data_IF_487204167814
#
_entry.id   IF_487204167814
#
_cell.length_a   1.000
_cell.length_b   1.000
_cell.length_c   1.000
_cell.angle_alpha   90.00
_cell.angle_beta   90.00
_cell.angle_gamma   90.00
#
_symmetry.space_group_name_H-M   'P 1'
#
loop_
_entity.id
_entity.type
_entity.pdbx_description
1 polymer ?
#
# COMPACT_ATOMS: atom_id res chain seq x y z
N UNK A 1 13.74 9.60 -16.70
CA UNK A 1 12.94 8.23 -16.61
C UNK A 1 13.75 7.71 -15.52
N UNK A 2 15.18 7.37 -15.39
CA UNK A 2 16.09 6.79 -14.21
C UNK A 2 15.58 7.65 -12.83
N UNK A 3 15.09 8.77 -12.39
CA UNK A 3 15.08 9.63 -11.35
C UNK A 3 13.47 9.45 -10.93
N UNK A 4 12.66 9.02 -12.04
CA UNK A 4 11.01 8.73 -11.70
C UNK A 4 10.98 7.36 -10.96
N UNK A 5 11.94 6.18 -11.53
CA UNK A 5 12.48 4.97 -10.70
C UNK A 5 12.96 5.13 -9.71
N UNK A 6 13.47 5.76 -9.30
CA UNK A 6 14.90 5.86 -8.03
C UNK A 6 13.60 6.60 -7.11
N UNK A 7 12.89 7.66 -7.10
CA UNK A 7 11.78 8.35 -6.66
C UNK A 7 10.82 7.12 -6.31
N UNK A 8 10.26 6.28 -7.48
CA UNK A 8 9.03 4.87 -6.87
C UNK A 8 9.82 4.28 -5.91
N UNK A 9 10.90 4.02 -6.11
CA UNK A 9 11.47 3.26 -5.19
C UNK A 9 11.57 3.88 -3.70
N UNK A 10 11.92 4.86 -3.37
CA UNK A 10 12.26 5.49 -2.05
C UNK A 10 10.87 5.47 -1.73
N UNK A 11 9.97 6.05 -2.18
CA UNK A 11 8.73 6.36 -1.55
C UNK A 11 7.90 5.05 -1.42
N UNK A 12 8.50 3.73 -2.12
CA UNK A 12 7.88 2.04 -1.45
C UNK A 12 8.71 1.70 -0.51
N UNK A 13 9.93 2.03 -0.19
CA UNK A 13 10.88 2.06 1.00
C UNK A 13 10.35 2.33 2.08
N UNK A 14 9.72 3.72 1.89
CA UNK A 14 9.65 4.53 2.50
C UNK A 14 7.77 3.75 3.58
N UNK A 15 7.14 3.56 2.26
CA UNK A 15 6.03 2.85 2.78
C UNK A 15 5.87 1.73 3.39
N UNK A 16 6.50 0.76 3.21
CA UNK A 16 6.79 -0.37 3.73
C UNK A 16 7.45 -0.15 5.08
N UNK A 17 8.54 0.78 5.41
CA UNK A 17 8.81 1.12 7.21
C UNK A 17 7.99 1.70 7.33
N UNK A 18 6.79 2.65 6.92
CA UNK A 18 6.48 3.12 7.77
C UNK A 18 5.17 2.09 8.38
N UNK A 19 4.59 1.44 7.39
CA UNK A 19 3.68 0.07 7.79
C UNK A 19 4.50 -0.88 8.94
N UNK A 20 5.58 -1.15 8.64
CA UNK A 20 6.46 -2.18 9.56
C UNK A 20 6.69 -1.42 11.11
N UNK A 21 6.82 -0.54 11.12
CA UNK A 21 6.55 0.90 12.56
C UNK A 21 5.01 0.84 13.01
N UNK A 22 4.49 0.89 12.05
CA UNK A 22 2.53 0.74 12.32
C UNK A 22 2.59 -0.41 13.00
N UNK A 23 3.16 -1.54 12.59
CA UNK A 23 2.66 -2.82 12.92
C UNK A 23 3.38 -3.45 14.24
N UNK A 24 4.52 -2.63 14.41
CA UNK A 24 5.42 -2.16 15.94
C UNK A 24 4.74 -1.31 17.00
N UNK A 25 4.22 -0.77 16.77
CA UNK A 25 2.82 0.47 17.26
C UNK A 25 1.77 -0.43 17.87
N UNK A 26 1.54 -1.25 17.22
CA UNK A 26 0.27 -1.82 17.05
C UNK A 26 0.44 -3.06 18.60
N UNK A 27 1.22 -3.95 18.26
CA UNK A 27 1.97 -5.16 19.28
C UNK A 27 2.26 -3.94 20.49
N UNK A 28 2.98 -2.99 20.48
CA UNK A 28 3.03 -1.91 21.69
C UNK A 28 1.73 -2.09 22.64
N UNK A 29 0.60 -1.45 21.56
CA UNK A 29 -0.45 -0.69 22.06
C UNK A 29 -1.15 -2.17 23.00
N UNK A 30 -1.45 -3.21 21.99
CA UNK A 30 -1.98 -4.93 22.74
C UNK A 30 -1.12 -5.01 24.37
N UNK A 31 0.02 -4.54 24.28
CA UNK A 31 0.72 -5.08 25.41
C UNK A 31 0.12 -3.87 26.46
N UNK A 32 0.41 -2.52 26.07
CA UNK A 32 -0.41 -1.79 27.24
C UNK A 32 -1.90 -1.78 27.47
N UNK A 33 -2.69 -2.33 26.40
CA UNK A 33 -3.85 -2.27 26.91
C UNK A 33 -4.15 -3.73 27.87
N UNK A 34 -3.10 -4.38 27.53
CA UNK A 34 -2.83 -6.04 28.43
C UNK A 34 -2.60 -5.63 29.69
N UNK A 35 -1.68 -5.08 30.75
CA UNK A 35 -0.90 -4.38 31.47
C UNK A 35 -1.92 -3.53 32.48
N UNK A 36 -2.77 -2.89 31.19
CA UNK A 36 -4.16 -1.94 32.40
C UNK A 36 -5.26 -2.91 32.46
N UNK A 37 -5.25 -3.59 31.84
CA UNK A 37 -6.26 -4.72 32.27
C UNK A 37 -6.43 -5.66 33.59
N UNK A 38 -5.07 -6.16 33.44
CA UNK A 38 -4.48 -6.18 34.52
C UNK A 38 -4.78 -5.69 35.75
N UNK A 39 -4.34 -4.21 36.06
CA UNK A 39 -4.56 -3.21 36.96
C UNK A 39 -5.93 -2.92 37.18
N UNK A 40 -6.46 -3.04 36.19
CA UNK A 40 -8.45 -3.37 36.47
C UNK A 40 -8.88 -4.07 36.80
N UNK A 41 -8.51 -5.52 37.10
CA UNK A 41 -8.85 -6.94 37.40
C UNK A 41 -8.28 -6.52 39.24
N UNK A 42 -6.75 -6.24 39.14
CA UNK A 42 -6.17 -6.03 40.46
C UNK A 42 -7.18 -5.16 41.42
N UNK A 43 -7.74 -3.57 40.79
CA UNK A 43 -8.55 -2.99 40.84
C UNK A 43 -9.83 -3.46 42.15
N UNK A 44 -10.22 -4.87 40.59
CA UNK A 44 -11.72 -4.83 41.27
C UNK A 44 -11.59 -6.30 42.36
N UNK A 45 -10.46 -6.48 42.84
CA UNK A 45 -10.16 -7.40 43.90
C UNK A 45 -9.76 -6.57 45.00
N UNK A 46 -9.39 -5.64 44.80
CA UNK A 46 -9.37 -4.53 45.86
C UNK A 46 -11.03 -4.15 46.69
N UNK A 47 -12.05 -3.49 45.88
CA UNK A 47 -12.81 -3.11 45.55
C UNK A 47 -13.65 -3.72 46.45
N UNK A 48 -13.71 -5.07 46.17
CA UNK A 48 -14.60 -6.42 47.24
C UNK A 48 -14.18 -6.63 48.41
N UNK A 49 -12.57 -6.48 48.41
CA UNK A 49 -12.11 -6.71 49.58
C UNK A 49 -12.27 -5.41 51.10
N UNK A 50 -12.06 -4.33 50.43
CA UNK A 50 -12.87 -2.98 50.92
C UNK A 50 -14.63 -3.19 51.36
N UNK A 51 -15.34 -3.56 50.50
CA UNK A 51 -16.59 -3.71 50.59
C UNK A 51 -16.96 -4.80 51.74
N UNK A 52 -16.14 -6.01 51.99
CA UNK A 52 -16.00 -6.82 53.14
C UNK A 52 -15.83 -6.24 54.50
N UNK A 53 -14.75 -5.34 54.38
CA UNK A 53 -14.29 -4.78 55.59
C UNK A 53 -15.16 -3.88 55.96
N UNK A 54 -16.03 -2.96 55.15
CA UNK A 54 -16.66 -1.55 55.23
C UNK A 54 -17.89 -2.34 55.71
N UNK A 55 -18.48 -3.77 55.68
CA UNK A 55 -19.42 -4.68 56.01
C UNK A 55 -19.75 -4.90 56.98
N UNK A 56 -18.08 -5.94 57.49
CA UNK A 56 -17.54 -5.56 58.54
C UNK A 56 -17.93 -5.08 59.99
N UNK A 57 -17.36 -3.14 59.64
CA UNK A 57 -17.61 -2.17 60.36
C UNK A 57 -18.76 -1.59 60.07
N UNK A 58 -19.45 -2.11 59.74
CA UNK A 58 -20.87 -1.53 59.84
C UNK A 58 -21.81 -2.18 60.44
N UNK A 59 -21.33 -3.96 60.55
CA UNK A 59 -21.78 -5.05 61.70
C UNK A 59 -21.25 -4.75 63.61
N UNK A 60 -19.87 -4.11 63.69
CA UNK A 60 -19.12 -4.11 64.58
C UNK A 60 -19.86 -2.76 65.16
N UNK A 61 -20.11 -1.89 64.21
CA UNK A 61 -21.02 -0.54 64.52
C UNK A 61 -22.34 -0.69 65.30
N UNK A 62 -23.05 -1.50 64.93
CA UNK A 62 -24.23 -1.77 64.94
C UNK A 62 -24.37 -2.62 66.08
N UNK A 63 -23.35 -3.26 66.88
CA UNK A 63 -23.34 -4.17 68.07
C UNK A 63 -22.93 -2.74 68.97
N UNK A 64 -21.76 -2.27 68.63
CA UNK A 64 -21.44 -0.71 69.99
C UNK A 64 -22.85 -0.20 70.26
N UNK A 65 -23.62 -0.08 68.78
CA UNK A 65 -24.55 0.81 69.16
C UNK A 65 -25.77 0.11 70.45
N UNK A 66 -25.73 -1.49 70.04
CA UNK A 66 -26.83 -2.34 71.05
C UNK A 66 -26.26 -2.13 72.62
N UNK A 67 -24.98 -2.46 71.98
CA UNK A 67 -24.18 -2.40 74.09
C UNK A 67 -24.24 -1.11 74.54
N UNK A 68 -24.19 0.17 74.46
CA UNK A 68 -24.19 1.31 74.21
C UNK A 68 -25.28 1.63 74.75
N UNK A 69 -26.55 1.75 74.05
CA UNK A 69 -27.77 1.06 74.49
C UNK A 69 -28.02 0.31 75.91
N UNK A 70 -28.01 -0.49 75.83
CA UNK A 70 -27.81 -1.38 76.99
C UNK A 70 -27.28 -0.51 78.14
N UNK A 71 -26.21 -0.45 77.99
CA UNK A 71 -25.69 1.01 79.01
C UNK A 71 -25.83 1.52 79.77
N UNK A 72 -26.37 2.39 78.51
CA UNK A 72 -28.03 3.47 79.17
C UNK A 72 -28.51 2.90 79.77
N UNK A 73 -29.33 2.56 79.32
CA UNK A 73 -30.38 1.52 80.02
C UNK A 73 -30.22 1.41 82.04
N UNK A 74 -29.16 0.13 81.63
CA UNK A 74 -28.55 0.39 82.92
C UNK A 74 -28.24 1.52 83.67
N UNK A 75 -27.61 1.94 83.03
CA UNK A 75 -27.15 3.13 83.89
C UNK A 75 -28.16 4.32 84.76
N UNK A 76 -29.19 4.22 83.72
CA UNK A 76 -30.59 4.67 84.00
C UNK A 76 -31.43 4.23 85.11
N UNK A 77 -31.44 2.78 85.16
CA UNK A 77 -31.61 1.89 86.40
C UNK A 77 -31.13 2.31 88.17
N UNK A 78 -29.46 2.52 87.99
CA UNK A 78 -28.64 2.09 88.78
C UNK A 78 -28.93 3.82 89.50
N UNK A 79 -30.08 4.73 88.71
CA UNK A 79 -30.38 6.40 89.67
C UNK A 79 -29.28 6.88 89.87
N UNK A 80 -29.29 7.94 90.50
CA UNK A 80 -27.73 8.75 90.80
C UNK A 80 -26.29 7.71 90.91
N UNK A 81 -26.35 6.50 91.66
CA UNK A 81 -25.01 5.88 91.21
C UNK A 81 -24.46 5.36 89.53
N UNK A 82 -25.53 5.40 88.68
CA UNK A 82 -25.13 5.45 87.25
C UNK A 82 -25.00 6.40 86.32
N UNK A 83 -24.94 7.80 87.40
CA UNK A 83 -24.87 9.07 86.46
C UNK A 83 -23.71 9.64 85.20
N UNK A 84 -22.78 9.09 85.94
CA UNK A 84 -21.28 9.12 85.52
C UNK A 84 -21.25 7.91 84.03
N UNK A 85 -21.77 6.72 84.24
CA UNK A 85 -21.69 5.67 83.03
C UNK A 85 -22.56 6.31 82.38
N UNK A 86 -23.98 6.47 82.49
CA UNK A 86 -24.66 6.96 81.33
C UNK A 86 -24.44 8.18 80.50
N UNK A 87 -23.69 9.03 80.98
CA UNK A 87 -22.65 10.05 80.16
C UNK A 87 -22.09 9.35 78.75
N UNK A 88 -20.84 8.57 79.56
CA UNK A 88 -19.88 7.97 78.76
C UNK A 88 -20.81 7.00 77.51
N UNK A 89 -21.92 6.12 78.21
CA UNK A 89 -22.86 5.15 77.26
C UNK A 89 -23.82 5.87 76.15
N UNK A 90 -23.98 7.26 76.61
CA UNK A 90 -24.66 8.31 75.33
C UNK A 90 -23.19 8.57 74.27
N UNK A 91 -22.07 8.87 74.72
CA UNK A 91 -20.96 9.56 73.60
C UNK A 91 -20.27 8.33 73.17
N UNK A 92 -20.45 6.70 73.55
CA UNK A 92 -20.11 6.14 72.61
C UNK A 92 -21.37 5.36 71.61
N UNK A 93 -22.45 5.94 71.85
CA UNK A 93 -23.42 5.52 71.20
C UNK A 93 -23.78 6.95 70.10
N UNK A 94 -23.54 7.65 70.20
CA UNK A 94 -23.13 8.70 69.47
C UNK A 94 -21.92 8.54 68.37
N UNK A 95 -20.63 7.83 69.04
CA UNK A 95 -19.65 7.61 68.03
C UNK A 95 -20.25 6.70 67.15
N UNK A 96 -21.02 5.74 67.38
CA UNK A 96 -21.08 4.52 66.39
C UNK A 96 -22.44 4.72 65.79
N UNK A 97 -23.59 5.79 65.80
CA UNK A 97 -23.97 6.37 64.90
C UNK A 97 -23.15 7.25 63.93
N UNK A 98 -22.40 7.98 64.64
CA UNK A 98 -21.33 8.78 63.36
C UNK A 98 -20.35 7.78 62.79
N UNK A 99 -20.30 6.26 63.34
CA UNK A 99 -19.65 5.59 62.55
C UNK A 99 -20.26 4.90 61.73
N UNK A 100 -21.63 4.48 61.61
CA UNK A 100 -22.43 3.91 61.17
C UNK A 100 -22.92 5.06 59.72
N UNK A 101 -22.68 6.15 59.88
CA UNK A 101 -22.72 7.18 58.79
C UNK A 101 -21.83 7.40 57.71
N UNK A 102 -20.45 7.05 58.56
CA UNK A 102 -19.34 7.17 57.70
C UNK A 102 -19.00 6.12 57.05
N UNK A 103 -19.57 4.77 57.47
CA UNK A 103 -19.80 3.42 56.79
C UNK A 103 -20.30 3.41 55.81
N UNK A 104 -21.93 4.16 55.74
CA UNK A 104 -22.61 4.24 54.36
C UNK A 104 -22.29 5.20 53.33
N UNK A 105 -21.14 6.26 53.50
CA UNK A 105 -21.24 7.00 52.76
C UNK A 105 -19.98 6.00 51.83
N UNK A 106 -18.92 5.59 52.67
CA UNK A 106 -17.79 4.36 52.16
C UNK A 106 -18.52 3.41 51.09
N UNK A 107 -19.48 2.70 51.55
CA UNK A 107 -20.63 1.87 50.92
C UNK A 107 -20.67 2.20 49.48
N UNK A 108 -21.50 4.00 49.50
CA UNK A 108 -21.74 3.90 48.40
C UNK A 108 -20.67 4.59 47.64
N UNK A 109 -19.30 5.35 47.81
CA UNK A 109 -18.16 5.12 47.10
C UNK A 109 -17.66 3.76 46.35
N UNK A 110 -17.56 2.94 47.32
CA UNK A 110 -17.26 1.53 47.08
C UNK A 110 -18.40 1.17 45.71
N UNK A 111 -19.57 1.44 46.00
CA UNK A 111 -20.19 1.29 44.46
C UNK A 111 -20.29 1.60 43.43
N UNK A 112 -20.22 3.18 43.57
CA UNK A 112 -19.24 3.70 42.73
C UNK A 112 -18.14 3.61 41.36
N UNK A 113 -17.08 3.02 42.54
CA UNK A 113 -15.95 2.40 42.27
C UNK A 113 -15.87 1.12 41.40
N UNK A 114 -17.20 0.47 41.83
CA UNK A 114 -17.16 -1.04 41.37
C UNK A 114 -18.00 -0.63 39.59
N UNK A 115 -18.88 0.13 39.92
CA UNK A 115 -19.39 0.58 38.49
C UNK A 115 -18.39 0.94 37.34
N UNK A 116 -17.21 2.03 38.43
CA UNK A 116 -15.99 2.68 37.03
C UNK A 116 -15.72 1.59 36.76
N UNK A 117 -15.23 0.17 37.67
CA UNK A 117 -14.20 -0.68 36.98
C UNK A 117 -14.94 -1.62 36.44
N UNK A 118 -16.39 -1.73 36.30
CA UNK A 118 -17.15 -2.81 35.01
C UNK A 118 -16.90 -1.54 33.83
N UNK A 119 -17.48 -0.76 34.30
CA UNK A 119 -17.42 0.58 32.79
C UNK A 119 -15.78 0.28 32.05
N UNK A 120 -15.33 0.30 32.99
CA UNK A 120 -13.82 0.08 32.61
C UNK A 120 -13.56 -1.09 32.09
N UNK A 121 -13.45 -1.88 32.15
CA UNK A 121 -13.68 -3.28 31.47
C UNK A 121 -14.46 -3.52 30.27
N UNK A 122 -15.49 -3.15 30.28
CA UNK A 122 -16.60 -3.03 28.98
C UNK A 122 -15.31 -2.31 27.88
N UNK A 123 -14.91 -0.75 28.18
CA UNK A 123 -14.19 -0.41 27.16
C UNK A 123 -12.77 -0.99 26.60
N UNK A 124 -12.62 -1.81 27.65
CA UNK A 124 -11.15 -2.47 27.59
C UNK A 124 -11.40 -3.52 26.56
N UNK A 125 -12.33 -4.45 26.43
CA UNK A 125 -12.84 -5.33 25.41
C UNK A 125 -12.66 -4.45 24.24
N UNK A 126 -13.22 -3.50 24.24
CA UNK A 126 -13.65 -3.05 22.82
C UNK A 126 -12.20 -2.40 22.43
N UNK A 127 -11.49 -2.08 22.82
CA UNK A 127 -10.16 -1.59 22.66
C UNK A 127 -9.05 -2.81 22.57
N UNK A 128 -9.04 -3.76 23.01
CA UNK A 128 -8.38 -4.85 22.18
C UNK A 128 -9.20 -5.54 20.91
N UNK A 129 -10.33 -5.56 20.81
CA UNK A 129 -11.17 -5.88 19.29
C UNK A 129 -10.49 -4.66 18.22
N UNK A 130 -10.60 -3.31 18.95
CA UNK A 130 -9.90 -2.38 17.97
C UNK A 130 -8.48 -2.45 17.33
N UNK A 131 -7.85 -2.71 18.54
CA UNK A 131 -6.09 -3.02 18.12
C UNK A 131 -6.39 -4.29 17.45
N UNK A 132 -6.78 -5.49 18.13
CA UNK A 132 -7.18 -6.63 16.48
C UNK A 132 -7.25 -6.01 15.06
N UNK A 133 -8.45 -5.04 14.94
CA UNK A 133 -9.10 -4.68 14.04
C UNK A 133 -7.26 -3.82 12.81
N UNK A 134 -7.28 -2.96 13.92
CA UNK A 134 -6.15 -2.63 13.32
C UNK A 134 -4.96 -3.34 12.62
N UNK A 135 -4.61 -4.64 13.69
CA UNK A 135 -3.26 -5.09 13.43
C UNK A 135 -3.51 -5.75 12.12
N UNK A 136 -4.49 -6.27 11.90
CA UNK A 136 -5.02 -6.90 10.72
C UNK A 136 -5.15 -6.14 9.68
N UNK A 137 -5.64 -4.73 9.64
CA UNK A 137 -5.49 -3.68 8.40
C UNK A 137 -4.43 -3.56 8.37
N UNK A 138 -3.39 -2.89 9.45
CA UNK A 138 -2.23 -2.95 9.03
C UNK A 138 -1.34 -3.84 8.24
N UNK A 139 -1.60 -5.18 8.25
CA UNK A 139 -0.61 -6.57 7.87
C UNK A 139 -1.26 -6.64 6.00
N UNK A 140 -3.16 -6.25 6.08
CA UNK A 140 -3.29 -6.25 4.52
C UNK A 140 -2.39 -4.88 3.94
N UNK A 141 -2.18 -3.56 4.47
CA UNK A 141 -1.51 -2.96 3.89
C UNK A 141 -0.23 -2.82 3.61
N UNK A 142 0.21 -4.09 4.17
CA UNK A 142 1.80 -4.06 3.85
C UNK A 142 1.65 -4.87 2.69
N UNK A 143 1.32 -5.79 2.70
CA UNK A 143 0.91 -6.75 1.44
C UNK A 143 0.78 -6.45 0.37
N UNK A 144 -0.33 -5.15 0.11
CA UNK A 144 -0.74 -4.16 -0.56
C UNK A 144 0.60 -3.37 -1.15
N UNK A 145 1.82 -2.67 -0.31
CA UNK A 145 2.38 -1.98 -0.48
C UNK A 145 3.72 -3.29 -1.43
N UNK A 146 3.97 -4.23 -0.76
CA UNK A 146 4.49 -5.53 -1.43
C UNK A 146 3.89 -5.57 -2.96
N UNK A 147 2.60 -5.85 -2.93
CA UNK A 147 2.32 -6.25 -4.54
C UNK A 147 2.72 -5.29 -5.14
N UNK A 148 2.46 -4.12 -4.93
CA UNK A 148 2.94 -2.55 -5.26
C UNK A 148 4.35 -2.74 -5.93
N UNK A 149 5.34 -2.80 -4.66
CA UNK A 149 6.83 -3.27 -5.42
C UNK A 149 7.18 -4.18 -6.40
N UNK A 150 6.69 -5.34 -6.51
CA UNK A 150 6.48 -6.47 -7.17
C UNK A 150 6.09 -5.70 -8.93
N UNK A 151 5.02 -4.96 -8.94
CA UNK A 151 4.75 -4.58 -10.02
C UNK A 151 5.07 -2.98 -10.12
N UNK A 152 5.90 -2.22 -9.53
CA UNK A 152 7.17 -1.27 -9.90
C UNK A 152 8.21 -2.28 -10.66
N UNK A 153 8.82 -3.01 -10.06
CA UNK A 153 10.28 -3.92 -10.71
C UNK A 153 9.62 -4.55 -11.89
N UNK A 154 8.65 -5.07 -12.06
CA UNK A 154 8.05 -5.69 -13.35
C UNK A 154 8.20 -4.23 -14.47
N UNK A 155 7.59 -3.08 -13.98
CA UNK A 155 7.36 -2.08 -15.14
C UNK A 155 8.84 -1.62 -15.37
N UNK A 156 9.74 -1.13 -14.39
CA UNK A 156 11.23 -1.47 -14.70
C UNK A 156 11.86 -1.71 -15.85
N UNK A 157 11.62 -3.04 -15.77
CA UNK A 157 11.83 -4.74 -16.48
C UNK A 157 11.54 -4.29 -17.81
N UNK A 158 10.07 -3.77 -17.92
CA UNK A 158 9.47 -3.62 -19.16
C UNK A 158 10.19 -2.31 -20.08
N UNK A 159 10.48 -1.21 -19.13
CA UNK A 159 11.13 -0.37 -19.80
C UNK A 159 12.60 -0.31 -20.31
N UNK A 160 13.51 -1.07 -19.51
CA UNK A 160 14.70 -2.08 -20.01
C UNK A 160 14.24 -2.85 -21.13
N UNK A 161 14.16 -3.48 -21.45
CA UNK A 161 13.87 -4.15 -22.71
C UNK A 161 12.93 -2.96 -23.47
N UNK A 162 12.10 -2.32 -23.57
CA UNK A 162 11.57 -1.08 -24.39
C UNK A 162 12.80 -0.41 -25.00
N UNK A 163 13.77 -0.13 -23.74
CA UNK A 163 15.11 0.79 -24.34
C UNK A 163 16.01 -0.18 -25.41
N UNK A 164 16.03 -1.63 -25.00
CA UNK A 164 16.94 -2.38 -26.18
C UNK A 164 16.06 -2.05 -27.18
N UNK A 165 14.91 -2.70 -27.53
CA UNK A 165 14.01 -2.69 -28.85
C UNK A 165 14.46 -0.98 -29.07
N UNK A 166 14.03 -0.14 -28.94
CA UNK A 166 14.41 0.72 -29.43
C UNK A 166 15.77 0.98 -30.27
N UNK A 167 16.61 0.86 -29.12
CA UNK A 167 18.17 1.15 -29.86
C UNK A 167 18.40 0.02 -31.36
N UNK A 168 17.63 -1.17 -30.98
CA UNK A 168 17.55 -2.44 -32.40
C UNK A 168 17.11 -1.43 -33.47
N UNK A 169 15.66 -0.96 -33.29
CA UNK A 169 14.49 -0.29 -34.09
C UNK A 169 15.65 0.95 -35.08
N UNK A 170 16.25 1.63 -34.21
CA UNK A 170 17.39 2.55 -34.89
C UNK A 170 18.74 2.17 -35.49
N UNK A 171 19.30 0.66 -35.33
CA UNK A 171 20.19 0.49 -36.30
C UNK A 171 19.34 -0.21 -37.70
N UNK A 172 18.11 -0.74 -37.24
CA UNK A 172 16.92 -1.48 -38.93
C UNK A 172 16.88 -0.29 -39.39
N UNK A 173 16.44 0.89 -38.84
CA UNK A 173 16.44 2.10 -39.65
C UNK A 173 17.65 2.38 -40.42
N UNK A 174 19.04 2.40 -39.66
CA UNK A 174 20.11 2.22 -40.39
C UNK A 174 20.46 1.78 -41.98
N UNK A 175 20.36 0.23 -41.35
CA UNK A 175 20.22 -0.69 -42.69
C UNK A 175 19.27 -0.11 -43.92
N UNK A 176 17.85 0.27 -43.44
CA UNK A 176 17.09 0.18 -44.64
C UNK A 176 17.43 1.80 -44.85
N UNK A 177 18.09 2.81 -44.50
CA UNK A 177 18.55 3.67 -45.56
C UNK A 177 19.57 3.56 -46.36
N UNK A 178 20.89 2.32 -45.83
CA UNK A 178 21.94 2.00 -46.52
C UNK A 178 21.07 1.39 -47.78
N UNK A 179 20.09 0.44 -47.65
CA UNK A 179 19.53 -0.02 -48.75
C UNK A 179 19.08 0.55 -49.73
N UNK A 180 18.64 2.25 -49.01
CA UNK A 180 17.89 2.92 -50.07
C UNK A 180 19.04 3.39 -50.89
N UNK A 181 19.91 3.74 -50.59
CA UNK A 181 20.81 4.73 -51.19
C UNK A 181 21.76 3.86 -52.09
N UNK A 182 21.49 2.45 -51.78
CA UNK A 182 22.12 1.02 -52.52
C UNK A 182 20.90 1.04 -54.35
N UNK A 183 19.52 1.12 -53.93
CA UNK A 183 18.59 1.32 -54.96
C UNK A 183 18.67 2.89 -55.36
N UNK A 184 19.05 3.56 -55.00
CA UNK A 184 19.36 5.26 -55.77
C UNK A 184 20.19 4.54 -56.68
N UNK A 185 21.66 4.34 -56.22
CA UNK A 185 22.56 4.18 -56.93
C UNK A 185 22.51 2.81 -58.36
N UNK A 186 21.74 2.13 -58.06
CA UNK A 186 21.86 0.81 -58.74
C UNK A 186 20.08 2.12 -60.07
N UNK A 187 19.29 2.37 -59.33
CA UNK A 187 18.54 3.24 -60.33
C UNK A 187 19.40 4.08 -61.47
N UNK A 188 20.17 4.95 -60.61
CA UNK A 188 21.14 5.88 -61.72
C UNK A 188 21.46 5.10 -62.61
N UNK A 189 22.39 3.99 -62.51
CA UNK A 189 23.10 3.08 -63.25
C UNK A 189 22.23 2.70 -64.36
N UNK A 190 21.07 2.63 -64.24
CA UNK A 190 20.02 1.77 -64.96
C UNK A 190 19.27 2.94 -65.93
N UNK A 191 19.31 3.92 -65.28
CA UNK A 191 18.97 5.12 -66.31
C UNK A 191 20.03 5.63 -67.60
N UNK A 192 21.23 5.69 -66.92
CA UNK A 192 22.77 5.71 -67.75
C UNK A 192 22.55 4.77 -68.88
N UNK A 193 22.50 3.38 -68.50
CA UNK A 193 22.67 2.52 -69.33
C UNK A 193 21.26 2.29 -70.27
N UNK A 194 20.11 2.67 -70.00
CA UNK A 194 19.03 2.69 -70.94
C UNK A 194 19.01 4.23 -71.77
N UNK A 195 20.05 5.24 -70.75
CA UNK A 195 20.53 6.26 -72.60
C UNK A 195 21.54 5.77 -73.92
N UNK A 196 22.45 4.75 -72.51
CA UNK A 196 23.69 4.25 -73.61
C UNK A 196 22.47 3.34 -75.04
N UNK A 197 21.96 2.35 -74.36
CA UNK A 197 21.13 1.73 -75.27
C UNK A 197 20.35 2.16 -76.30
N UNK A 198 19.32 3.57 -75.86
CA UNK A 198 18.95 4.17 -76.92
C UNK A 198 19.81 4.64 -77.87
N UNK A 199 21.14 5.27 -77.40
CA UNK A 199 21.72 5.87 -78.27
C UNK A 199 22.66 4.62 -79.61
N UNK A 200 22.54 3.71 -78.82
CA UNK A 200 23.53 2.74 -80.00
C UNK A 200 22.17 2.34 -80.92
N UNK A 201 20.67 2.39 -80.08
CA UNK A 201 19.44 1.63 -80.92
C UNK A 201 19.58 2.63 -82.20
N UNK A 202 19.69 4.43 -81.96
CA UNK A 202 19.27 5.34 -82.89
C UNK A 202 20.78 4.75 -84.09
N UNK A 203 22.02 4.79 -84.14
CA UNK A 203 22.87 4.75 -84.67
C UNK A 203 22.67 3.38 -84.71
N UNK A 204 22.29 2.15 -84.60
CA UNK A 204 22.14 1.09 -85.26
C UNK A 204 20.61 1.28 -86.42
N UNK A 205 19.81 2.15 -86.20
CA UNK A 205 18.81 2.77 -87.37
C UNK A 205 19.62 3.14 -88.68
N UNK A 206 20.26 4.30 -88.27
CA UNK A 206 21.08 5.11 -89.06
C UNK A 206 21.58 3.81 -90.06
N UNK A 207 22.71 3.05 -89.46
CA UNK A 207 23.19 2.31 -90.26
C UNK A 207 22.10 1.14 -91.03
N UNK A 208 21.09 0.36 -90.56
CA UNK A 208 20.06 0.24 -91.74
C UNK A 208 19.32 0.66 -92.51
N UNK A 209 19.45 1.98 -92.72
CA UNK A 209 19.55 2.89 -93.42
C UNK A 209 20.02 3.15 -94.92
N UNK A 210 21.89 3.30 -94.27
CA UNK A 210 22.53 2.68 -95.47
C UNK A 210 22.53 1.74 -95.92
N UNK A 211 22.50 0.51 -95.02
CA UNK A 211 22.71 -0.65 -95.37
C UNK A 211 21.31 -0.84 -96.47
N UNK A 212 20.32 -0.21 -96.52
CA UNK A 212 18.99 -0.37 -97.34
C UNK A 212 19.20 0.08 -98.55
N UNK A 213 19.98 1.99 -98.12
CA UNK A 213 20.64 2.23 -99.77
C UNK A 213 21.62 1.71 -100.52
N UNK A 214 22.09 1.01 -99.79
CA UNK A 214 23.33 -0.20 -100.41
C UNK A 214 22.69 -1.16 -101.02
N UNK A 215 22.32 -1.71 -100.73
CA UNK A 215 21.42 -3.01 -101.26
C UNK A 215 20.54 -2.75 -102.49
N UNK A 216 19.87 -1.15 -102.15
CA UNK A 216 19.29 -0.76 -103.69
C UNK A 216 19.99 -0.07 -105.05
N UNK A 217 21.07 0.36 -104.28
CA UNK A 217 22.40 0.69 -105.25
C UNK A 217 22.65 -0.97 -105.80
N UNK A 218 23.60 -1.89 -105.35
CA UNK A 218 23.60 -3.22 -105.61
C UNK A 218 22.41 -3.70 -106.58
N UNK A 219 21.18 -3.58 -106.49
CA UNK A 219 20.24 -4.43 -106.66
C UNK A 219 20.13 -3.29 -108.48
N UNK A 220 20.34 -1.88 -108.56
CA UNK A 220 20.21 -1.36 -109.75
C UNK A 220 21.76 -1.59 -110.48
N UNK A 221 22.92 -1.83 -110.20
CA UNK A 221 23.55 -2.36 -110.88
C UNK A 221 23.78 -3.79 -111.62
N UNK A 222 22.95 -4.20 -110.52
CA UNK A 222 23.03 -6.23 -111.11
C UNK A 222 22.20 -5.95 -111.95
N UNK A 223 20.54 -5.17 -111.79
CA UNK A 223 20.13 -5.04 -112.77
C UNK A 223 20.50 -4.55 -114.79
N UNK A 224 21.31 -2.97 -114.37
CA UNK A 224 22.12 -2.87 -115.87
C UNK A 224 22.87 -3.57 -116.56
N UNK A 225 23.90 -4.70 -114.94
CA UNK A 225 24.52 -5.91 -115.74
C UNK A 225 23.70 -6.54 -116.56
N UNK A 226 22.51 -7.36 -116.07
CA UNK A 226 21.74 -7.92 -116.66
C UNK A 226 21.03 -7.03 -118.44
N UNK A 227 21.19 -6.15 -118.36
CA UNK A 227 20.17 -5.27 -119.40
C UNK A 227 21.46 -5.34 -120.30
N UNK A 228 22.80 -4.95 -119.52
CA UNK A 228 23.88 -4.83 -120.59
C UNK A 228 24.40 -6.53 -121.25
N UNK A 229 23.97 -7.65 -120.70
CA UNK A 229 24.11 -9.29 -121.35
C UNK A 229 22.64 -9.72 -121.88
N UNK A 230 21.43 -8.70 -121.64
CA UNK A 230 20.61 -9.02 -123.12
C UNK A 230 21.48 -8.28 -124.35
N UNK A 231 21.76 -7.15 -124.53
CA UNK A 231 22.19 -6.66 -125.54
C UNK A 231 23.62 -7.09 -126.09
N UNK A 232 24.31 -7.90 -124.87
CA UNK A 232 25.07 -9.00 -126.19
C UNK A 232 24.88 -9.98 -126.23
N UNK A 233 23.51 -10.87 -126.44
CA UNK A 233 22.46 -11.84 -126.86
C UNK A 233 21.70 -12.16 -127.82
N UNK A 234 22.78 -11.22 -129.12
CA UNK A 234 21.68 -11.31 -130.20
C UNK A 234 23.38 -11.63 -131.11
#
# INVERSE_FOLDING_TARGET
MKNFIDESKIAKDRGIEVVDKLQGAVVENEAVAARVGEKVFILDEKSEKISLITETIKSITSQINMLSLNAAIESARAGEAGRGFSVVANEIKKLAADTATSTVEIDNIIKEFKKIIEDTKTEMITAKQVIGNTSAMSKITGEAFRSIDRSVENIIGKIDSLTMDIVSMSKDKDNVIRTIDGISAVSEQSAATTEEISAAVEQQSANMVTISETAQQLYNIATELKDLIIKFKV
#
